data_IF_992327699901
#
_entry.id   IF_992327699901
#
_cell.length_a   1.000
_cell.length_b   1.000
_cell.length_c   1.000
_cell.angle_alpha   90.00
_cell.angle_beta   90.00
_cell.angle_gamma   90.00
#
_symmetry.space_group_name_H-M   'P 1'
#
loop_
_entity.id
_entity.type
_entity.pdbx_description
1 polymer ?
#
# COMPACT_ATOMS: atom_id res chain seq x y z
N UNK A 1 23.59 -8.68 -4.85
CA UNK A 1 22.77 -8.27 -3.68
C UNK A 1 21.88 -7.09 -4.49
N UNK A 2 20.68 -6.87 -4.68
CA UNK A 2 19.81 -5.64 -4.55
C UNK A 2 19.75 -5.10 -4.20
N UNK A 3 19.00 -3.77 -3.91
CA UNK A 3 18.10 -3.16 -2.82
C UNK A 3 17.53 -3.88 -1.95
N UNK A 4 16.65 -4.52 -2.65
CA UNK A 4 15.04 -5.52 -2.65
C UNK A 4 15.99 -6.52 -1.33
N UNK A 5 16.62 -7.26 -2.26
CA UNK A 5 17.02 -8.59 -1.13
C UNK A 5 18.01 -8.20 0.23
N UNK A 6 18.79 -6.42 0.60
CA UNK A 6 18.94 -6.38 1.70
C UNK A 6 18.05 -6.10 2.60
N UNK A 7 17.17 -5.28 1.93
CA UNK A 7 15.80 -5.08 2.73
C UNK A 7 15.42 -6.32 2.93
N UNK A 8 15.15 -6.89 2.38
CA UNK A 8 14.28 -8.46 2.68
C UNK A 8 15.26 -9.31 3.76
N UNK A 9 16.47 -8.99 3.75
CA UNK A 9 17.29 -9.57 4.79
C UNK A 9 17.05 -8.56 6.52
N UNK A 10 16.96 -7.66 5.98
CA UNK A 10 16.66 -6.74 7.28
C UNK A 10 15.69 -7.14 8.34
N UNK A 11 14.57 -7.30 6.88
CA UNK A 11 13.28 -7.52 7.50
C UNK A 11 13.17 -9.00 8.27
N UNK A 12 13.77 -9.74 7.94
CA UNK A 12 13.91 -11.10 7.89
C UNK A 12 14.35 -11.19 9.74
N UNK A 13 15.79 -10.33 10.02
CA UNK A 13 16.30 -10.57 11.16
C UNK A 13 15.13 -10.25 12.39
N UNK A 14 15.03 -8.31 11.80
CA UNK A 14 13.53 -7.73 12.71
C UNK A 14 12.45 -9.13 13.27
N UNK A 15 12.05 -9.46 11.83
CA UNK A 15 10.53 -10.65 12.36
C UNK A 15 11.39 -11.53 12.94
N UNK A 16 12.86 -12.36 12.93
CA UNK A 16 13.07 -13.17 13.96
C UNK A 16 12.69 -12.69 15.83
N UNK A 17 13.32 -11.63 15.64
CA UNK A 17 13.45 -10.84 16.87
C UNK A 17 11.92 -10.61 17.46
N UNK A 18 11.01 -10.31 16.64
CA UNK A 18 9.66 -10.48 17.05
C UNK A 18 8.92 -11.04 17.31
N UNK A 19 9.43 -12.33 16.56
CA UNK A 19 8.78 -13.92 17.12
C UNK A 19 9.34 -14.34 18.22
N UNK A 20 10.31 -13.56 18.63
CA UNK A 20 10.90 -14.07 20.12
C UNK A 20 9.98 -13.72 21.10
N UNK A 21 9.41 -12.31 21.13
CA UNK A 21 8.44 -11.83 21.83
C UNK A 21 7.04 -12.23 21.69
N UNK A 22 6.34 -12.18 20.50
CA UNK A 22 5.04 -12.53 20.47
C UNK A 22 5.13 -13.72 20.02
N UNK A 23 4.32 -14.83 20.06
CA UNK A 23 3.98 -15.96 19.49
C UNK A 23 3.04 -15.94 18.14
N UNK A 24 2.96 -16.72 17.53
CA UNK A 24 1.85 -16.59 16.24
C UNK A 24 0.38 -17.11 16.95
N UNK A 25 0.11 -18.11 17.93
CA UNK A 25 -0.86 -17.98 18.61
C UNK A 25 -1.04 -16.91 19.59
N UNK A 26 -0.58 -16.27 20.31
CA UNK A 26 -0.91 -15.02 20.75
C UNK A 26 -1.16 -14.13 19.81
N UNK A 27 -0.72 -13.49 18.33
CA UNK A 27 -1.27 -13.00 17.49
C UNK A 27 -2.95 -13.25 16.76
N UNK A 28 -3.18 -14.65 16.52
CA UNK A 28 -4.02 -15.25 16.28
C UNK A 28 -5.31 -14.52 17.29
N UNK A 29 -5.51 -15.21 18.68
CA UNK A 29 -5.94 -14.43 19.66
C UNK A 29 -6.31 -13.08 19.14
N UNK A 30 -4.65 -12.04 19.20
CA UNK A 30 -5.17 -10.45 19.06
C UNK A 30 -5.81 -10.43 18.03
N UNK A 31 -5.40 -10.79 17.12
CA UNK A 31 -6.39 -10.54 15.68
C UNK A 31 -7.74 -11.39 15.56
N UNK A 32 -7.76 -11.80 16.31
CA UNK A 32 -9.48 -12.57 16.98
C UNK A 32 -10.54 -11.23 17.73
N UNK A 33 -10.02 -10.46 18.50
CA UNK A 33 -10.37 -9.32 19.06
C UNK A 33 -10.25 -8.40 18.22
N UNK A 34 -9.90 -8.25 17.59
CA UNK A 34 -9.69 -7.37 16.26
C UNK A 34 -10.96 -6.51 15.72
N UNK A 35 -11.23 -5.49 15.74
CA UNK A 35 -12.43 -4.99 14.77
C UNK A 35 -12.75 -5.85 13.21
N UNK A 36 -13.96 -6.11 12.73
CA UNK A 36 -13.87 -6.76 11.35
C UNK A 36 -13.38 -6.46 10.24
N UNK A 37 -12.22 -6.37 9.66
CA UNK A 37 -11.56 -5.68 8.07
C UNK A 37 -12.49 -5.33 7.41
N UNK A 38 -12.12 -4.12 6.67
CA UNK A 38 -12.82 -3.35 6.06
C UNK A 38 -12.41 -4.09 4.72
N UNK A 39 -13.84 -3.80 3.49
CA UNK A 39 -13.36 -4.88 2.17
C UNK A 39 -12.52 -3.23 1.51
N UNK A 40 -11.27 -4.06 1.35
CA UNK A 40 -10.26 -2.72 0.49
C UNK A 40 -10.61 -2.91 -0.80
N UNK A 41 -11.36 -4.15 -1.71
CA UNK A 41 -11.47 -3.47 -2.91
C UNK A 41 -12.71 -3.15 -3.07
N UNK A 42 -13.64 -2.83 -2.41
CA UNK A 42 -14.96 -1.65 -2.26
C UNK A 42 -14.40 -0.24 -2.04
N UNK A 43 -13.44 -0.43 -0.99
CA UNK A 43 -13.01 1.22 -0.76
C UNK A 43 -12.01 1.68 -1.95
N UNK A 44 -11.29 1.05 -2.59
CA UNK A 44 -11.03 1.30 -3.83
C UNK A 44 -11.46 1.09 -5.12
N UNK A 45 -12.85 1.03 -5.61
CA UNK A 45 -13.67 0.92 -6.53
C UNK A 45 -14.72 1.73 -6.28
N UNK A 46 -15.06 2.62 -7.29
CA UNK A 46 -15.88 3.58 -7.51
C UNK A 46 -16.07 4.12 -8.30
N UNK A 47 -16.74 5.69 -8.67
CA UNK A 47 -17.05 6.49 -9.38
C UNK A 47 -15.32 7.81 -9.18
N UNK A 48 -14.55 7.42 -10.61
CA UNK A 48 -13.43 8.64 -10.47
C UNK A 48 -12.29 7.39 -9.82
N UNK A 49 -10.97 7.95 -9.59
CA UNK A 49 -9.80 7.43 -9.34
C UNK A 49 -9.80 7.59 -7.78
N UNK A 50 -9.71 6.56 -6.81
CA UNK A 50 -9.57 6.58 -5.26
C UNK A 50 -7.85 7.27 -5.16
N UNK A 51 -7.76 7.66 -3.73
CA UNK A 51 -6.35 8.21 -3.27
C UNK A 51 -5.86 7.23 -2.03
N UNK A 52 -5.03 6.53 -2.45
CA UNK A 52 -4.53 5.91 -0.84
C UNK A 52 -3.20 6.29 -0.58
N UNK A 53 -3.28 7.53 0.67
CA UNK A 53 -2.67 8.53 1.39
C UNK A 53 -1.60 7.98 1.91
N UNK A 54 -0.09 8.38 1.84
CA UNK A 54 1.03 7.16 2.73
C UNK A 54 1.12 8.01 3.93
N UNK A 55 1.68 7.15 5.08
CA UNK A 55 2.77 8.14 6.10
C UNK A 55 3.85 7.00 6.00
N UNK A 56 4.84 8.51 5.42
CA UNK A 56 6.10 7.81 5.74
C UNK A 56 7.25 8.95 5.49
N UNK A 57 7.92 8.98 6.72
CA UNK A 57 9.33 9.44 7.61
C UNK A 57 10.47 9.29 6.13
N UNK A 58 10.77 8.43 6.13
CA UNK A 58 12.07 8.24 5.13
C UNK A 58 11.74 7.43 3.99
N UNK A 59 12.89 6.96 2.98
CA UNK A 59 12.55 6.55 1.90
C UNK A 59 13.78 6.07 1.60
N UNK A 60 14.44 4.85 0.55
CA UNK A 60 15.77 4.12 0.48
C UNK A 60 16.21 5.10 -0.89
N UNK A 61 15.50 6.04 -1.17
CA UNK A 61 16.12 7.01 -2.62
C UNK A 61 16.43 8.13 -2.07
N UNK A 62 15.66 8.94 -0.74
CA UNK A 62 15.89 10.18 -0.42
C UNK A 62 16.19 10.37 0.74
N UNK A 63 16.59 9.05 1.37
CA UNK A 63 16.45 9.62 2.66
C UNK A 63 15.01 9.99 4.06
N UNK A 64 15.35 10.75 4.67
CA UNK A 64 14.17 11.40 5.83
C UNK A 64 13.63 12.72 4.54
N UNK A 65 12.51 12.14 4.73
CA UNK A 65 11.52 13.47 4.15
C UNK A 65 10.71 13.87 5.34
N UNK A 66 9.93 13.62 6.39
CA UNK A 66 9.32 14.36 6.61
C UNK A 66 9.46 13.88 8.40
N UNK A 67 9.53 14.87 9.45
CA UNK A 67 9.61 14.47 10.93
C UNK A 67 7.95 14.29 11.13
N UNK A 68 7.68 13.25 10.62
CA UNK A 68 5.94 12.70 11.40
C UNK A 68 6.16 12.73 12.94
N UNK A 69 5.68 13.56 13.48
CA UNK A 69 5.64 13.37 14.68
C UNK A 69 4.68 12.55 15.37
N UNK A 70 3.29 12.85 14.60
CA UNK A 70 1.90 12.49 15.14
C UNK A 70 1.43 11.92 14.05
N UNK A 71 1.84 10.28 13.40
CA UNK A 71 1.17 9.76 12.95
C UNK A 71 -0.32 9.47 12.69
N UNK A 72 -0.88 9.77 13.91
CA UNK A 72 -2.54 9.84 13.97
C UNK A 72 -3.20 11.13 13.22
N UNK A 73 -2.14 12.22 13.85
CA UNK A 73 -3.14 13.37 13.07
C UNK A 73 -2.78 13.42 12.04
N UNK A 74 -1.46 12.90 10.79
CA UNK A 74 -2.01 12.74 9.65
C UNK A 74 -2.98 12.28 9.38
N UNK A 75 -2.55 11.26 10.14
CA UNK A 75 -3.92 10.58 9.15
C UNK A 75 -5.83 10.90 8.90
N UNK A 76 -5.73 11.56 10.24
CA UNK A 76 -6.74 12.37 10.66
C UNK A 76 -7.19 13.39 8.93
N UNK A 77 -6.08 13.83 9.03
CA UNK A 77 -5.70 14.73 7.91
C UNK A 77 -6.25 14.43 6.23
N UNK A 78 -5.75 13.47 6.08
CA UNK A 78 -5.62 12.56 5.06
C UNK A 78 -6.86 12.10 4.79
N UNK A 79 -7.57 11.33 6.00
CA UNK A 79 -9.07 11.05 5.92
C UNK A 79 -9.83 12.47 5.81
N UNK A 80 -9.92 13.11 6.32
CA UNK A 80 -11.07 14.72 6.45
C UNK A 80 -10.30 14.89 4.76
N UNK A 81 -9.47 15.21 4.55
CA UNK A 81 -9.42 15.46 2.86
C UNK A 81 -9.95 14.38 2.00
N UNK A 82 -10.56 12.93 2.41
CA UNK A 82 -11.29 12.23 1.69
C UNK A 82 -10.00 10.80 0.89
N UNK A 83 -9.26 10.32 1.75
CA UNK A 83 -8.51 9.55 1.51
C UNK A 83 -9.47 8.20 1.23
N UNK A 84 -9.12 7.12 0.17
CA UNK A 84 -10.04 6.00 0.51
C UNK A 84 -9.82 5.08 1.49
N UNK A 85 -8.15 5.03 1.62
CA UNK A 85 -7.59 4.03 2.36
C UNK A 85 -6.25 5.25 2.85
N UNK A 86 -5.45 4.65 3.82
CA UNK A 86 -4.40 5.07 4.67
C UNK A 86 -3.30 4.28 4.45
N UNK A 87 -2.43 4.43 3.65
CA UNK A 87 -0.58 3.65 3.94
C UNK A 87 0.38 4.01 4.93
N UNK A 88 0.51 2.71 5.91
CA UNK A 88 1.03 2.80 7.03
C UNK A 88 2.78 1.96 6.98
N UNK A 89 3.52 2.87 6.43
CA UNK A 89 5.10 2.29 6.70
C UNK A 89 5.22 1.22 7.92
N UNK A 90 5.39 0.05 7.95
CA UNK A 90 5.79 -0.51 9.21
C UNK A 90 7.40 -0.69 9.20
N UNK A 91 8.13 -0.94 8.21
CA UNK A 91 9.29 -1.13 7.87
C UNK A 91 10.08 -0.22 8.58
N UNK A 92 11.03 -0.66 9.63
CA UNK A 92 11.79 0.00 10.72
C UNK A 92 13.56 0.73 10.07
N UNK A 93 13.99 -0.15 9.20
CA UNK A 93 15.50 -0.11 8.75
C UNK A 93 15.41 1.30 7.96
N UNK A 94 14.57 1.23 6.97
CA UNK A 94 14.71 2.09 5.68
C UNK A 94 13.73 3.09 5.66
N UNK A 95 12.94 2.67 6.24
CA UNK A 95 11.55 4.02 6.42
C UNK A 95 10.96 4.62 7.51
N UNK A 96 11.73 4.35 8.35
CA UNK A 96 11.36 4.90 9.59
C UNK A 96 10.17 4.40 10.32
N UNK A 97 9.47 3.31 9.64
CA UNK A 97 8.06 2.81 10.41
C UNK A 97 7.98 2.04 11.70
N UNK A 98 6.70 1.70 11.83
CA UNK A 98 7.02 1.28 12.96
C UNK A 98 4.74 0.25 13.25
N UNK A 99 5.14 -0.71 13.79
CA UNK A 99 3.84 -1.64 14.51
C UNK A 99 2.59 -0.46 15.01
N UNK A 100 3.49 0.36 16.06
CA UNK A 100 3.17 1.50 16.43
C UNK A 100 2.42 2.23 16.00
N UNK A 101 2.68 2.98 14.70
CA UNK A 101 2.37 4.03 14.03
C UNK A 101 0.60 3.17 13.24
N UNK A 102 1.38 1.89 13.23
CA UNK A 102 0.10 0.99 12.20
C UNK A 102 -1.32 1.31 13.54
N UNK A 103 -1.04 1.18 14.60
CA UNK A 103 -1.91 1.24 15.89
C UNK A 103 -2.52 2.34 16.07
N UNK A 104 -1.83 3.64 16.14
CA UNK A 104 -1.97 4.83 16.32
C UNK A 104 -2.81 5.51 15.00
N UNK A 105 -2.62 5.16 13.96
CA UNK A 105 -3.43 5.20 12.67
C UNK A 105 -5.02 4.63 12.81
N UNK A 106 -4.92 3.25 12.98
CA UNK A 106 -6.32 2.80 13.08
C UNK A 106 -6.87 2.95 14.22
N UNK A 107 -6.44 3.60 15.35
CA UNK A 107 -7.17 4.29 16.54
C UNK A 107 -7.56 5.63 16.03
N UNK A 108 -7.15 6.52 14.95
CA UNK A 108 -7.41 7.53 15.29
C UNK A 108 -8.45 7.88 13.74
N UNK A 109 -8.32 6.67 12.52
CA UNK A 109 -9.39 6.66 11.85
C UNK A 109 -10.53 5.57 11.59
N UNK A 110 -11.29 5.82 10.67
CA UNK A 110 -12.21 4.85 10.32
C UNK A 110 -12.22 4.33 8.64
N UNK A 111 -11.17 5.06 7.69
CA UNK A 111 -10.70 4.81 6.71
C UNK A 111 -9.96 3.80 6.65
N UNK A 112 -10.05 3.14 5.92
CA UNK A 112 -9.43 1.44 5.68
C UNK A 112 -7.82 2.05 5.68
N UNK A 113 -7.10 0.89 6.24
CA UNK A 113 -6.10 0.88 6.75
C UNK A 113 -4.79 0.02 5.78
N UNK A 114 -3.72 0.34 4.89
CA UNK A 114 -2.96 -0.84 4.80
C UNK A 114 -1.57 -0.69 4.77
N UNK A 115 -1.59 -1.71 5.65
CA UNK A 115 -0.42 -2.14 5.97
C UNK A 115 0.84 -2.20 5.44
N UNK A 116 1.91 -1.21 4.49
CA UNK A 116 2.93 -1.12 3.85
C UNK A 116 4.20 -1.73 4.64
N UNK A 117 5.06 -2.75 4.01
CA UNK A 117 5.88 -3.68 4.48
C UNK A 117 6.44 -4.53 3.48
N UNK A 118 7.58 -5.19 3.62
CA UNK A 118 7.77 -6.30 2.64
C UNK A 118 7.26 -7.76 3.60
N UNK A 119 6.24 -7.91 2.99
CA UNK A 119 5.08 -9.53 3.79
C UNK A 119 6.05 -10.37 3.14
N UNK A 120 6.93 -11.49 3.81
CA UNK A 120 7.47 -12.42 3.39
C UNK A 120 6.98 -13.60 3.92
N UNK A 121 6.25 -13.63 4.98
CA UNK A 121 6.15 -15.03 5.88
C UNK A 121 4.42 -14.50 6.20
N UNK A 122 3.48 -15.51 6.62
CA UNK A 122 2.11 -15.47 7.50
C UNK A 122 2.17 -15.25 8.65
N UNK A 123 3.29 -15.04 9.35
CA UNK A 123 3.29 -14.54 10.72
C UNK A 123 3.26 -12.72 10.55
N UNK A 124 3.62 -12.51 9.35
CA UNK A 124 3.15 -10.49 9.24
C UNK A 124 1.80 -10.65 8.82
N UNK A 125 1.41 -11.53 8.29
CA UNK A 125 -0.11 -11.12 8.12
C UNK A 125 -1.52 -11.24 9.48
N UNK A 126 -0.54 -12.52 10.18
CA UNK A 126 -1.45 -11.83 11.36
C UNK A 126 -1.31 -11.22 12.42
N UNK A 127 0.17 -10.84 12.39
CA UNK A 127 0.93 -9.18 12.73
C UNK A 127 0.00 -8.21 12.29
N UNK A 128 -0.03 -7.48 10.89
CA UNK A 128 -1.16 -6.99 10.13
C UNK A 128 -2.55 -6.58 10.83
N UNK A 129 -3.01 -7.92 10.96
CA UNK A 129 -4.60 -8.47 11.25
C UNK A 129 -4.99 -7.97 13.26
N UNK A 130 -3.49 -8.54 13.53
CA UNK A 130 -3.60 -7.66 14.50
C UNK A 130 -3.72 -6.70 15.38
N UNK A 131 -3.02 -5.87 15.00
CA UNK A 131 -2.73 -4.66 14.39
C UNK A 131 -3.85 -3.66 14.14
N UNK A 132 -4.63 -4.09 13.00
CA UNK A 132 -5.78 -3.62 12.98
C UNK A 132 -6.07 -3.53 11.24
N UNK A 133 -4.94 -3.41 10.69
CA UNK A 133 -4.96 -3.54 9.49
C UNK A 133 -5.92 -3.94 8.19
N UNK A 134 -6.59 -3.31 7.76
CA UNK A 134 -7.54 -3.51 6.88
C UNK A 134 -6.79 -4.88 5.26
N UNK A 135 -5.98 -3.89 4.79
CA UNK A 135 -5.31 -4.19 3.41
C UNK A 135 -3.55 -4.32 3.75
N UNK A 136 -3.04 -5.68 3.19
CA UNK A 136 -1.56 -6.00 3.28
C UNK A 136 -0.49 -5.76 1.89
N UNK A 137 0.47 -5.19 1.80
CA UNK A 137 1.37 -5.45 0.84
C UNK A 137 1.59 -6.63 0.38
N UNK A 138 2.13 -6.93 -0.51
CA UNK A 138 2.47 -8.54 -1.19
C UNK A 138 3.04 -8.28 -2.53
N UNK A 139 4.67 -7.85 -2.48
CA UNK A 139 5.64 -7.44 -3.21
C UNK A 139 6.42 -9.56 -4.51
N UNK A 140 5.65 -9.30 -5.22
CA UNK A 140 5.96 -10.18 -6.48
C UNK A 140 6.85 -10.10 -6.28
N UNK A 141 7.65 -9.52 -6.67
CA UNK A 141 9.77 -9.43 -6.84
C UNK A 141 10.48 -10.22 -5.84
N UNK A 142 9.71 -10.04 -3.99
CA UNK A 142 10.31 -10.65 -3.21
C UNK A 142 10.04 -12.03 -2.58
N UNK A 143 8.70 -12.61 -3.85
CA UNK A 143 8.50 -13.43 -3.38
C UNK A 143 8.37 -14.73 -4.52
N UNK A 144 8.57 -15.96 -4.33
CA UNK A 144 8.34 -17.15 -5.54
C UNK A 144 6.71 -17.37 -5.43
N UNK A 145 6.37 -17.85 -6.92
CA UNK A 145 4.72 -18.19 -7.26
C UNK A 145 4.21 -19.11 -5.97
N UNK A 146 5.05 -20.22 -5.35
CA UNK A 146 4.03 -20.58 -4.18
C UNK A 146 3.80 -19.81 -2.84
N UNK A 147 4.61 -19.23 -2.77
CA UNK A 147 4.66 -18.10 -1.65
C UNK A 147 3.55 -17.00 -1.59
N UNK A 148 3.99 -16.57 -3.13
CA UNK A 148 2.49 -15.13 -3.12
C UNK A 148 1.36 -15.69 -3.31
N UNK A 149 1.11 -17.24 -3.77
CA UNK A 149 -0.37 -17.84 -3.78
C UNK A 149 -0.93 -18.22 -2.24
N UNK A 150 0.06 -18.90 -1.71
CA UNK A 150 -0.32 -18.94 -0.26
C UNK A 150 0.05 -17.86 0.43
N UNK A 151 0.13 -16.97 0.50
CA UNK A 151 0.09 -15.48 1.16
C UNK A 151 -0.96 -14.76 1.22
N UNK A 152 -0.96 -15.10 -0.46
CA UNK A 152 -2.61 -14.08 -0.92
C UNK A 152 -4.08 -14.85 -0.02
N UNK A 153 -3.50 -16.48 -0.36
CA UNK A 153 -5.23 -16.87 0.19
C UNK A 153 -5.12 -16.79 1.99
N UNK A 154 -4.33 -16.69 2.88
CA UNK A 154 -3.63 -16.33 4.03
C UNK A 154 -4.61 -15.17 4.45
N UNK A 155 -4.13 -14.30 3.50
CA UNK A 155 -4.82 -12.91 3.85
C UNK A 155 -5.81 -12.70 4.08
N UNK A 156 -6.58 -13.27 2.91
CA UNK A 156 -8.12 -13.20 2.95
C UNK A 156 -8.78 -14.08 3.29
N UNK A 157 -8.24 -15.40 4.02
CA UNK A 157 -8.50 -16.53 5.27
C UNK A 157 -9.09 -15.14 6.47
N UNK A 158 -8.02 -14.37 6.82
CA UNK A 158 -8.07 -13.97 7.73
C UNK A 158 -8.76 -12.70 7.55
N UNK A 159 -9.42 -12.07 6.76
CA UNK A 159 -10.12 -10.59 6.07
C UNK A 159 -9.20 -9.80 5.66
N UNK A 160 -7.80 -9.95 6.02
CA UNK A 160 -7.38 -8.95 4.96
C UNK A 160 -7.27 -8.87 3.51
N UNK A 161 -7.44 -7.52 2.69
CA UNK A 161 -7.26 -7.63 1.17
C UNK A 161 -5.85 -7.28 0.88
N UNK A 162 -5.50 -8.19 -0.17
CA UNK A 162 -4.55 -7.91 -0.51
C UNK A 162 -4.05 -7.03 -1.37
N UNK A 163 -3.04 -6.28 -1.21
CA UNK A 163 -2.91 -5.51 -2.99
C UNK A 163 -1.18 -5.92 -2.98
N UNK A 164 -1.24 -6.29 -4.06
CA UNK A 164 -0.43 -7.19 -4.90
C UNK A 164 0.11 -5.85 -5.96
N UNK A 165 1.82 -5.82 -5.76
CA UNK A 165 2.56 -4.84 -6.18
C UNK A 165 3.44 -5.59 -7.28
N UNK A 166 3.39 -5.16 -8.37
CA UNK A 166 3.92 -6.09 -9.79
C UNK A 166 4.98 -4.38 -10.14
N UNK A 167 5.66 -4.73 -10.90
CA UNK A 167 6.59 -3.90 -11.91
C UNK A 167 6.86 -3.87 -13.74
N UNK A 168 6.46 -5.16 -13.87
CA UNK A 168 6.55 -5.09 -15.26
C UNK A 168 4.84 -6.89 -15.52
N UNK A 169 5.21 -6.47 -16.73
CA UNK A 169 3.85 -7.73 -17.59
C UNK A 169 3.94 -9.25 -16.62
N UNK A 170 5.25 -9.35 -16.35
CA UNK A 170 5.43 -10.66 -16.06
C UNK A 170 5.18 -10.90 -14.74
N UNK A 171 5.36 -9.87 -13.90
CA UNK A 171 4.83 -9.73 -12.66
C UNK A 171 3.57 -9.94 -12.43
N UNK A 172 2.67 -9.20 -13.20
CA UNK A 172 0.83 -8.64 -13.66
C UNK A 172 0.46 -10.22 -13.80
N UNK A 173 1.24 -11.02 -14.34
CA UNK A 173 1.13 -12.28 -14.85
C UNK A 173 1.12 -13.27 -13.52
N UNK A 174 1.86 -13.16 -12.89
CA UNK A 174 2.24 -13.85 -11.29
C UNK A 174 1.14 -13.47 -10.93
N UNK A 175 0.57 -12.05 -10.36
CA UNK A 175 0.01 -12.09 -9.38
C UNK A 175 -1.15 -11.93 -9.74
N UNK A 176 -1.37 -12.35 -11.24
CA UNK A 176 -2.91 -12.66 -11.99
C UNK A 176 -3.44 -14.47 -11.67
N UNK A 177 -1.96 -14.98 -11.88
CA UNK A 177 -2.03 -16.62 -11.71
C UNK A 177 -2.30 -16.56 -10.36
N UNK A 178 -1.76 -16.22 -9.38
CA UNK A 178 -2.31 -15.81 -8.12
C UNK A 178 -3.70 -15.79 -7.46
N UNK A 179 -4.38 -14.88 -7.82
CA UNK A 179 -5.79 -14.52 -7.49
C UNK A 179 -5.54 -12.95 -6.81
N UNK A 180 -4.75 -12.05 -7.70
CA UNK A 180 -4.90 -11.04 -7.18
C UNK A 180 -6.14 -10.65 -7.62
N UNK A 181 -6.70 -9.72 -6.65
CA UNK A 181 -7.85 -8.40 -6.48
C UNK A 181 -7.54 -7.48 -6.66
N UNK A 182 -6.30 -7.00 -6.34
CA UNK A 182 -5.76 -5.43 -6.74
C UNK A 182 -4.30 -5.83 -7.05
N UNK A 183 -4.36 -4.88 -7.76
CA UNK A 183 -2.50 -4.72 -8.55
C UNK A 183 -2.36 -3.67 -8.27
N UNK A 184 -1.20 -3.24 -7.73
CA UNK A 184 -0.31 -1.99 -7.55
C UNK A 184 0.66 -1.81 -8.75
N UNK A 185 0.55 -1.47 -9.95
CA UNK A 185 1.76 -1.09 -10.57
C UNK A 185 3.04 0.35 -9.74
N UNK A 186 3.97 -0.20 -9.90
CA UNK A 186 4.61 0.49 -9.09
C UNK A 186 5.95 0.73 -9.82
N UNK A 187 5.71 2.09 -10.14
CA UNK A 187 6.73 3.04 -11.26
C UNK A 187 7.79 2.96 -10.94
N UNK A 188 8.25 2.55 -9.30
CA UNK A 188 9.94 2.81 -8.55
C UNK A 188 10.67 1.26 -8.76
N UNK A 189 11.20 0.95 -9.33
CA UNK A 189 11.99 -0.37 -8.99
C UNK A 189 13.20 -0.15 -8.46
N UNK A 190 12.53 -1.71 -7.12
CA UNK A 190 12.98 -1.95 -6.37
C UNK A 190 15.07 -2.37 -6.46
N UNK A 191 15.19 -2.52 -7.38
CA UNK A 191 16.63 -2.85 -8.03
C UNK A 191 17.85 -1.86 -7.71
N UNK A 192 16.55 -0.64 -8.44
CA UNK A 192 17.67 0.46 -9.15
C UNK A 192 16.96 1.89 -7.97
N UNK A 193 16.30 1.98 -7.39
CA UNK A 193 15.37 3.25 -7.07
C UNK A 193 14.84 4.28 -8.15
N UNK A 194 14.95 3.93 -9.14
CA UNK A 194 14.81 4.82 -10.55
C UNK A 194 12.84 4.42 -10.35
N UNK A 195 12.94 6.15 -10.88
CA UNK A 195 11.34 5.94 -11.16
C UNK A 195 11.19 5.94 -12.51
N UNK A 196 10.47 5.03 -13.34
CA UNK A 196 10.20 5.49 -14.38
C UNK A 196 8.46 5.81 -14.55
N UNK A 197 7.58 6.83 -15.19
CA UNK A 197 6.42 7.33 -14.43
C UNK A 197 5.65 6.71 -15.79
N UNK A 198 6.20 6.38 -16.71
CA UNK A 198 5.55 5.07 -18.12
C UNK A 198 5.18 3.76 -17.50
N UNK A 199 5.94 3.21 -16.40
CA UNK A 199 5.89 2.16 -16.33
C UNK A 199 3.99 1.57 -15.88
N UNK A 200 3.53 2.15 -15.46
CA UNK A 200 2.10 2.21 -15.84
C UNK A 200 1.21 2.25 -16.85
N UNK A 201 1.64 2.89 -18.05
CA UNK A 201 1.07 3.08 -19.06
C UNK A 201 1.46 1.99 -19.73
N UNK A 202 2.50 1.74 -19.84
CA UNK A 202 3.40 0.41 -20.50
C UNK A 202 2.64 -1.18 -20.10
N UNK A 203 2.31 -1.26 -19.13
CA UNK A 203 1.95 -3.02 -18.41
C UNK A 203 0.53 -2.69 -17.59
N UNK A 204 -0.54 -1.78 -17.78
CA UNK A 204 -1.41 -1.32 -17.36
C UNK A 204 -2.61 -2.56 -18.13
N UNK A 205 -2.19 -2.39 -19.64
CA UNK A 205 -3.23 -3.32 -20.69
C UNK A 205 -3.00 -5.11 -20.01
N UNK A 206 -1.92 -5.39 -19.19
CA UNK A 206 -2.31 -6.69 -18.74
C UNK A 206 -2.55 -6.98 -17.74
N UNK A 207 -3.44 -6.15 -16.73
CA UNK A 207 -4.23 -6.40 -15.49
C UNK A 207 -5.41 -6.63 -16.28
N UNK A 208 -6.29 -7.91 -16.20
CA UNK A 208 -7.57 -7.94 -16.72
C UNK A 208 -8.69 -6.79 -16.16
N UNK A 209 -9.88 -6.97 -16.56
CA UNK A 209 -11.15 -6.28 -15.80
C UNK A 209 -11.72 -7.02 -15.14
N UNK A 210 -12.05 -5.82 -13.78
CA UNK A 210 -12.58 -6.64 -12.65
C UNK A 210 -11.32 -6.18 -11.32
N UNK A 211 -10.44 -6.88 -11.54
CA UNK A 211 -9.02 -6.55 -10.91
C UNK A 211 -8.86 -4.54 -10.57
N UNK A 212 -8.86 -4.49 -9.19
CA UNK A 212 -8.61 -2.75 -9.14
C UNK A 212 -7.28 -2.55 -9.68
N UNK A 213 -6.82 -1.84 -10.44
CA UNK A 213 -5.68 -1.07 -10.93
C UNK A 213 -4.95 0.19 -9.87
N UNK A 214 -4.27 -0.09 -9.37
CA UNK A 214 -3.23 0.90 -8.82
C UNK A 214 -2.19 1.36 -9.08
N UNK A 215 -1.91 2.59 -9.44
CA UNK A 215 -0.58 3.63 -9.47
C UNK A 215 0.08 3.86 -8.53
N UNK A 216 1.51 3.62 -8.27
CA UNK A 216 2.07 3.57 -7.23
C UNK A 216 3.57 4.38 -7.55
N UNK A 217 3.87 4.84 -7.15
CA UNK A 217 5.16 6.02 -6.94
C UNK A 217 4.92 7.21 -8.15
N UNK A 218 5.63 8.79 -8.14
CA UNK A 218 5.75 9.57 -8.99
C UNK A 218 4.73 10.27 -8.86
N UNK A 219 3.52 9.98 -8.38
CA UNK A 219 2.43 11.13 -8.19
C UNK A 219 2.49 12.18 -7.83
N UNK A 220 2.83 13.32 -8.13
CA UNK A 220 3.30 14.50 -7.52
C UNK A 220 2.19 15.90 -7.32
N UNK A 221 0.99 15.45 -8.15
CA UNK A 221 -0.26 16.52 -7.51
C UNK A 221 -1.44 15.97 -8.58
N UNK A 222 -2.44 16.72 -8.76
CA UNK A 222 -3.41 16.52 -9.72
C UNK A 222 -3.84 15.82 -11.12
N UNK A 223 -2.70 16.75 -11.37
CA UNK A 223 -2.77 16.40 -13.30
C UNK A 223 -2.12 15.05 -13.47
N UNK A 224 -1.44 14.40 -12.21
CA UNK A 224 -0.68 13.38 -12.51
C UNK A 224 -2.38 11.77 -12.08
N UNK A 225 -2.74 12.49 -11.29
CA UNK A 225 -4.12 12.03 -10.95
C UNK A 225 -5.16 11.53 -12.14
N UNK A 226 -5.11 13.07 -13.04
CA UNK A 226 -5.68 13.08 -14.23
C UNK A 226 -5.39 11.70 -15.80
N UNK A 227 -4.01 12.16 -15.33
CA UNK A 227 -3.25 11.59 -16.21
C UNK A 227 -3.31 9.97 -15.48
N UNK A 228 -3.36 9.32 -14.78
CA UNK A 228 -3.61 7.84 -14.35
C UNK A 228 -4.80 7.11 -14.88
N UNK A 229 -6.04 8.37 -14.09
CA UNK A 229 -7.27 7.81 -14.64
C UNK A 229 -7.60 7.84 -16.22
N UNK A 230 -6.92 8.62 -17.07
CA UNK A 230 -7.27 8.01 -18.49
C UNK A 230 -6.09 6.99 -18.66
N UNK A 231 -5.38 6.61 -18.20
CA UNK A 231 -4.69 5.40 -18.24
C UNK A 231 -5.58 4.05 -17.78
N UNK A 232 -6.72 4.20 -17.15
CA UNK A 232 -7.52 3.21 -16.77
C UNK A 232 -7.15 3.05 -14.86
N UNK A 233 -6.36 3.64 -14.38
CA UNK A 233 -6.13 3.58 -12.88
C UNK A 233 -7.93 3.37 -12.17
N UNK A 234 -7.94 2.83 -11.21
CA UNK A 234 -8.70 2.76 -10.16
C UNK A 234 -8.68 3.76 -9.02
N UNK A 235 -7.15 3.70 -8.70
CA UNK A 235 -6.27 4.29 -7.69
C UNK A 235 -5.30 4.66 -7.71
N UNK A 236 -4.96 5.39 -6.91
CA UNK A 236 -3.24 6.39 -6.66
C UNK A 236 -3.05 6.01 -5.58
N UNK A 237 -1.45 5.79 -5.74
CA UNK A 237 -0.76 5.56 -3.77
C UNK A 237 0.17 7.29 -3.98
N UNK A 238 -0.22 8.03 -2.85
CA UNK A 238 0.55 8.71 -2.83
C UNK A 238 1.44 9.47 -1.10
N UNK A 239 2.71 9.71 -1.22
CA UNK A 239 2.66 9.70 -0.02
C UNK A 239 4.39 10.72 -0.65
N UNK A 240 5.34 10.94 -0.74
CA UNK A 240 6.05 12.09 -0.96
C UNK A 240 5.64 13.54 -0.67
N UNK A 241 4.88 13.61 -1.84
CA UNK A 241 4.11 15.02 -1.90
C UNK A 241 3.65 15.53 -1.18
N UNK A 242 2.61 14.65 0.09
CA UNK A 242 1.59 14.95 0.53
C UNK A 242 2.35 15.18 2.05
N UNK A 243 3.56 14.19 2.28
CA UNK A 243 4.29 14.58 3.68
C UNK A 243 5.10 15.33 3.69
N UNK A 244 5.68 15.91 2.60
CA UNK A 244 6.42 17.54 2.38
C UNK A 244 5.30 18.61 2.28
N UNK A 245 4.35 18.41 1.93
CA UNK A 245 3.41 19.53 1.71
C UNK A 245 2.98 20.20 3.32
N UNK A 246 2.70 21.83 3.24
CA UNK A 246 1.97 22.61 4.81
C UNK A 246 0.78 21.64 4.56
N UNK A 247 -0.04 22.01 3.78
CA UNK A 247 -1.56 21.48 4.24
C UNK A 247 -2.15 19.67 3.83
N UNK A 248 -1.47 18.87 4.32
CA UNK A 248 -2.01 17.45 3.90
C UNK A 248 -3.90 17.27 3.35
N UNK A 249 -4.33 17.99 4.16
CA UNK A 249 -6.04 17.85 4.32
C UNK A 249 -6.45 18.70 2.91
N UNK A 250 -5.99 19.71 2.46
CA UNK A 250 -5.73 20.46 1.33
C UNK A 250 -5.68 20.02 0.14
N UNK A 251 -4.06 19.09 0.10
CA UNK A 251 -3.75 18.56 -0.71
C UNK A 251 -3.78 17.08 -0.66
N UNK A 252 -4.70 16.24 -0.30
CA UNK A 252 -5.36 15.08 -0.71
C UNK A 252 -7.12 15.83 -0.98
N UNK A 253 -7.46 16.25 -0.48
CA UNK A 253 -8.93 17.13 -1.37
C UNK A 253 -8.53 17.54 -2.82
N UNK A 254 -7.54 17.97 -2.93
CA UNK A 254 -7.38 18.44 -4.79
C UNK A 254 -7.18 17.39 -5.60
N UNK A 255 -5.83 16.05 -4.83
CA UNK A 255 -6.54 14.84 -5.63
C UNK A 255 -6.92 13.68 -5.53
N UNK A 256 -8.19 13.94 -4.77
CA UNK A 256 -9.36 13.29 -5.56
C UNK A 256 -10.78 14.65 -5.96
N UNK A 257 -10.61 15.61 -5.83
CA UNK A 257 -10.88 16.77 -6.90
C UNK A 257 -11.08 15.95 -8.16
N UNK A 258 -9.82 15.82 -8.53
CA UNK A 258 -9.34 15.28 -9.62
C UNK A 258 -9.33 14.09 -10.31
N UNK A 259 -9.49 13.13 -9.29
CA UNK A 259 -9.92 11.94 -9.24
C UNK A 259 -11.43 11.67 -10.36
N UNK A 260 -12.16 12.66 -9.40
CA UNK A 260 -13.46 12.70 -10.45
C UNK A 260 -13.84 13.94 -11.36
N UNK A 261 -12.44 14.71 -11.44
CA UNK A 261 -12.43 15.51 -12.91
C UNK A 261 -13.27 15.50 -14.19
N UNK A 262 -14.26 15.97 -14.80
CA UNK A 262 -14.57 15.82 -15.95
C UNK A 262 -13.81 15.34 -17.11
N UNK A 263 -12.77 15.66 -17.11
CA UNK A 263 -11.56 15.33 -18.14
C UNK A 263 -11.21 13.91 -17.78
N UNK A 264 -11.67 12.94 -16.64
CA UNK A 264 -11.50 11.87 -16.47
C UNK A 264 -12.22 10.98 -17.41
N UNK A 265 -11.69 10.27 -17.85
CA UNK A 265 -12.76 9.17 -19.09
C UNK A 265 -13.27 8.14 -18.07
N UNK A 266 -14.40 8.53 -17.85
CA UNK A 266 -15.51 6.82 -17.21
C UNK A 266 -15.27 5.62 -17.79
N UNK A 267 -14.89 4.85 -17.45
CA UNK A 267 -14.93 3.69 -18.63
C UNK A 267 -16.42 3.10 -18.01
N UNK A 268 -17.01 3.36 -19.57
CA UNK A 268 -18.74 2.44 -19.97
C UNK A 268 -18.60 1.09 -19.70
#
# INVERSE_FOLDING_TARGET
MSVLDSIIEGVREDLAERQTRVSLDELKELAAKAPEAKDGVAALKGDGVRVICEVKRSSPSKGALAAIADPAALARDYAAGGAAAISVLTEQRRFGGSLADLDAVRAAVDTPVLRKDFIVTAYQLWEARAHGADLALLIVAALDQSALVSLIERAESIGLTPLVEAHDEEEIKRAVDAGARIIGVNARNLKTLEVDRRTFENVVHAIPDGIVRVAESGVRGPLDVINYANLGADAVLVGESLVTGKDPRAAVADLVAAGTHPAVRHKD
#
